data_IF_970403338709
#
_entry.id   IF_970403338709
#
_cell.length_a   1.000
_cell.length_b   1.000
_cell.length_c   1.000
_cell.angle_alpha   90.00
_cell.angle_beta   90.00
_cell.angle_gamma   90.00
#
_symmetry.space_group_name_H-M   'P 1'
#
loop_
_entity.id
_entity.type
_entity.pdbx_description
1 polymer ?
#
# COMPACT_ATOMS: atom_id res chain seq x y z
N UNK A 1 1.89 -16.09 10.67
CA UNK A 1 2.58 -15.13 11.63
C UNK A 1 3.83 -14.51 11.50
N UNK A 2 4.88 -15.23 10.81
CA UNK A 2 6.45 -15.07 11.42
C UNK A 2 6.79 -14.12 10.40
N UNK A 3 6.36 -14.59 8.68
CA UNK A 3 6.56 -13.54 7.84
C UNK A 3 6.08 -12.24 7.97
N UNK A 4 4.82 -11.87 8.73
CA UNK A 4 3.90 -10.38 8.92
C UNK A 4 4.77 -9.88 10.49
N UNK A 5 5.10 -10.23 11.14
CA UNK A 5 6.27 -10.06 11.93
C UNK A 5 7.72 -9.40 11.59
N UNK A 6 7.86 -10.17 10.93
CA UNK A 6 9.28 -9.28 9.91
C UNK A 6 9.16 -8.46 8.78
N UNK A 7 7.95 -8.56 8.19
CA UNK A 7 7.58 -7.70 7.42
C UNK A 7 7.52 -6.14 8.12
N UNK A 8 6.57 -5.84 9.44
CA UNK A 8 6.26 -5.30 10.11
C UNK A 8 7.66 -4.42 10.83
N UNK A 9 8.81 -5.43 11.12
CA UNK A 9 9.86 -4.47 11.78
C UNK A 9 10.65 -4.14 10.11
N UNK A 10 10.71 -4.97 8.80
CA UNK A 10 11.45 -4.75 8.20
C UNK A 10 11.03 -3.36 7.75
N UNK A 11 9.94 -3.08 7.35
CA UNK A 11 9.13 -1.74 6.40
C UNK A 11 8.93 -0.58 7.60
N UNK A 12 9.14 -0.78 8.68
CA UNK A 12 8.69 0.10 9.96
C UNK A 12 10.70 0.52 9.94
N UNK A 13 11.10 -0.22 9.70
CA UNK A 13 12.89 0.19 10.14
C UNK A 13 12.89 0.92 8.62
N UNK A 14 12.62 0.59 7.55
CA UNK A 14 13.34 1.19 6.37
C UNK A 14 12.41 2.66 6.24
N UNK A 15 11.43 2.35 6.78
CA UNK A 15 10.70 3.70 6.97
C UNK A 15 11.21 4.75 7.81
N UNK A 16 11.80 4.16 8.98
CA UNK A 16 12.35 5.20 10.03
C UNK A 16 13.90 5.52 9.71
N UNK A 17 14.76 4.90 8.80
CA UNK A 17 16.26 5.00 8.36
C UNK A 17 16.19 6.11 7.00
N UNK A 18 14.93 5.41 6.24
CA UNK A 18 15.25 6.48 4.71
C UNK A 18 15.06 7.63 5.12
N UNK A 19 15.98 8.75 3.89
CA UNK A 19 15.66 10.11 4.12
C UNK A 19 14.43 10.70 3.91
N UNK A 20 13.77 11.32 5.12
CA UNK A 20 12.30 11.71 4.36
C UNK A 20 12.21 13.28 3.25
N UNK A 21 11.79 12.75 1.98
CA UNK A 21 11.39 13.61 0.75
C UNK A 21 10.40 13.80 1.31
N UNK A 22 9.31 13.48 1.28
CA UNK A 22 7.97 13.94 1.92
C UNK A 22 7.87 14.44 3.25
N UNK A 23 6.93 16.09 3.52
CA UNK A 23 6.87 16.41 4.54
C UNK A 23 6.05 15.66 5.55
N UNK A 24 5.57 16.08 6.69
CA UNK A 24 5.05 15.53 8.11
C UNK A 24 3.12 15.83 7.27
N UNK A 25 2.70 16.56 7.02
CA UNK A 25 1.39 16.84 6.60
C UNK A 25 1.07 16.13 4.96
N UNK A 26 1.99 16.07 4.14
CA UNK A 26 1.54 14.95 2.88
C UNK A 26 1.97 13.63 3.74
N UNK A 27 2.63 13.09 4.64
CA UNK A 27 3.21 11.70 4.98
C UNK A 27 1.84 11.58 5.62
N UNK A 28 1.34 12.20 6.51
CA UNK A 28 -0.30 12.17 7.75
C UNK A 28 -1.71 12.08 6.60
N UNK A 29 -1.14 12.95 6.03
CA UNK A 29 -2.60 12.61 4.74
C UNK A 29 -3.09 11.36 3.87
N UNK A 30 -1.49 11.46 3.44
CA UNK A 30 -1.62 9.88 2.20
C UNK A 30 -1.69 8.75 3.18
N UNK A 31 -1.01 8.99 4.42
CA UNK A 31 -1.44 7.57 5.20
C UNK A 31 -2.98 7.50 5.11
N UNK A 32 -3.41 8.59 5.82
CA UNK A 32 -4.92 7.93 6.39
C UNK A 32 -5.56 7.68 5.07
N UNK A 33 -5.24 8.74 3.70
CA UNK A 33 -6.09 8.22 2.45
C UNK A 33 -5.91 6.72 2.12
N UNK A 34 -4.67 6.29 1.81
CA UNK A 34 -3.71 4.82 2.00
C UNK A 34 -4.71 3.86 2.53
N UNK A 35 -5.21 4.30 3.99
CA UNK A 35 -5.68 3.33 5.33
C UNK A 35 -7.46 3.43 4.57
N UNK A 36 -8.10 5.03 4.14
CA UNK A 36 -9.20 4.81 3.43
C UNK A 36 -9.61 3.90 2.47
N UNK A 37 -8.55 4.22 1.38
CA UNK A 37 -8.30 3.13 0.40
C UNK A 37 -8.41 2.07 0.67
N UNK A 38 -7.77 1.17 1.43
CA UNK A 38 -7.77 -0.46 1.84
C UNK A 38 -8.94 -0.86 2.61
N UNK A 39 -9.71 0.06 3.30
CA UNK A 39 -10.48 -0.21 3.95
C UNK A 39 -11.64 -0.45 3.30
N UNK A 40 -11.54 0.79 2.41
CA UNK A 40 -12.74 0.48 1.38
C UNK A 40 -12.70 -1.02 0.23
N UNK A 41 -11.97 -1.20 -0.02
CA UNK A 41 -11.07 -2.58 -1.03
C UNK A 41 -11.44 -3.88 -0.05
N UNK A 42 -11.21 -3.44 1.47
CA UNK A 42 -11.42 -4.43 1.70
C UNK A 42 -12.94 -4.89 2.39
N UNK A 43 -13.38 -3.72 2.77
CA UNK A 43 -15.14 -3.95 2.28
C UNK A 43 -15.67 -4.58 1.63
N UNK A 44 -15.59 -3.91 0.63
CA UNK A 44 -16.37 -4.71 -0.72
C UNK A 44 -15.79 -6.08 -0.85
N UNK A 45 -14.27 -6.20 -1.06
CA UNK A 45 -13.75 -7.81 -1.91
C UNK A 45 -13.46 -8.93 -0.86
N UNK A 46 -13.22 -8.21 0.36
CA UNK A 46 -12.82 -9.36 1.21
C UNK A 46 -14.01 -9.76 2.46
N UNK A 47 -14.82 -8.29 2.80
CA UNK A 47 -16.25 -9.02 3.60
C UNK A 47 -17.43 -8.55 2.87
N UNK A 48 -17.55 -7.91 1.83
CA UNK A 48 -19.20 -8.05 1.33
C UNK A 48 -18.81 -9.55 0.03
N UNK A 49 -18.12 -9.58 -0.34
CA UNK A 49 -17.90 -10.64 -1.48
C UNK A 49 -17.08 -11.62 -1.47
N UNK A 50 -16.75 -12.06 -0.13
CA UNK A 50 -15.65 -12.91 0.41
C UNK A 50 -14.41 -13.20 -0.86
N UNK A 51 -13.87 -12.80 -1.12
CA UNK A 51 -12.86 -12.76 -2.39
C UNK A 51 -11.56 -13.61 -2.15
N UNK A 52 -11.05 -12.91 -1.25
CA UNK A 52 -9.67 -12.58 -0.30
C UNK A 52 -10.24 -12.67 1.00
N UNK A 53 -8.60 -12.92 2.30
CA UNK A 53 -8.87 -12.62 3.44
C UNK A 53 -7.32 -12.65 3.76
N UNK A 54 -6.99 -11.92 5.21
CA UNK A 54 -5.54 -12.17 5.90
C UNK A 54 -5.45 -13.51 6.57
N UNK A 55 -5.51 -13.86 7.84
CA UNK A 55 -5.95 -15.07 8.51
C UNK A 55 -7.20 -15.79 8.77
N UNK A 56 -7.90 -14.96 8.83
CA UNK A 56 -9.12 -15.94 9.15
C UNK A 56 -10.43 -15.15 8.61
N UNK A 57 -11.33 -16.13 7.78
CA UNK A 57 -12.55 -15.35 7.47
C UNK A 57 -13.83 -14.16 8.29
N UNK A 58 -14.03 -13.25 8.34
CA UNK A 58 -14.85 -12.44 9.22
C UNK A 58 -13.79 -11.24 9.89
N UNK A 59 -14.12 -11.08 11.09
CA UNK A 59 -13.68 -10.38 11.68
C UNK A 59 -12.14 -10.23 12.65
N UNK A 60 -10.95 -10.33 11.76
CA UNK A 60 -9.83 -10.75 11.60
C UNK A 60 -9.05 -9.34 12.22
N UNK A 61 -8.91 -9.42 13.50
CA UNK A 61 -7.63 -9.01 14.68
C UNK A 61 -6.73 -8.88 14.14
N UNK A 62 -6.18 -9.90 13.76
CA UNK A 62 -4.76 -10.58 12.89
C UNK A 62 -4.59 -9.79 11.65
N UNK A 63 -5.45 -9.39 10.58
CA UNK A 63 -5.23 -8.74 9.64
C UNK A 63 -5.01 -7.03 9.84
N UNK A 64 -5.22 -6.38 10.86
CA UNK A 64 -4.84 -5.13 11.18
C UNK A 64 -3.26 -5.15 11.60
N UNK A 65 -2.70 -6.18 12.18
CA UNK A 65 -1.50 -6.25 11.74
C UNK A 65 -0.45 -5.90 10.41
N UNK A 66 -1.12 -6.28 9.65
CA UNK A 66 -1.03 -5.94 8.08
C UNK A 66 -1.58 -4.60 7.37
N UNK A 67 -2.98 -4.18 8.12
CA UNK A 67 -3.43 -3.06 7.50
C UNK A 67 -2.75 -1.81 8.30
N UNK A 68 -2.03 -1.71 9.30
CA UNK A 68 -1.75 -0.45 10.00
C UNK A 68 -0.07 -0.99 10.05
N UNK A 69 0.40 -2.38 10.41
CA UNK A 69 1.75 -2.16 10.11
C UNK A 69 2.77 -2.45 9.13
N UNK A 70 2.00 -2.46 7.92
CA UNK A 70 2.74 -2.72 6.98
C UNK A 70 2.41 -1.79 5.71
N UNK A 71 1.10 -1.70 5.58
CA UNK A 71 0.22 -1.20 4.69
C UNK A 71 0.62 0.17 4.32
N UNK A 72 0.25 0.99 5.39
CA UNK A 72 1.29 2.38 5.26
C UNK A 72 2.79 2.63 5.03
N UNK A 73 3.57 1.86 5.77
CA UNK A 73 4.72 1.82 4.97
C UNK A 73 5.54 2.14 3.91
N UNK A 74 4.66 0.41 3.44
CA UNK A 74 5.07 -0.04 2.14
C UNK A 74 4.23 1.40 1.38
N UNK A 75 3.45 2.09 1.26
CA UNK A 75 3.01 3.01 0.57
C UNK A 75 4.05 4.74 0.60
N UNK A 76 4.15 5.11 2.10
CA UNK A 76 5.06 5.87 2.19
C UNK A 76 6.94 5.91 1.44
N UNK A 77 7.39 4.11 2.01
CA UNK A 77 8.85 4.14 0.56
C UNK A 77 8.18 4.32 -0.77
N UNK A 78 7.08 3.73 -1.23
CA UNK A 78 6.97 4.23 -2.36
C UNK A 78 6.73 5.56 -2.68
N UNK A 79 6.25 6.58 -2.08
CA UNK A 79 5.77 7.50 -2.32
C UNK A 79 7.18 8.46 -2.21
N UNK A 80 7.82 8.19 -1.10
CA UNK A 80 9.23 8.66 -0.50
C UNK A 80 10.14 8.93 -1.70
N UNK A 81 10.29 7.67 -2.49
CA UNK A 81 11.14 7.40 -3.81
C UNK A 81 10.75 7.76 -4.68
N UNK A 82 9.33 8.01 -5.39
CA UNK A 82 9.09 8.33 -6.25
C UNK A 82 9.35 9.03 -7.31
N UNK A 83 9.78 8.90 -8.41
CA UNK A 83 10.55 9.61 -9.44
C UNK A 83 9.99 10.83 -9.75
N UNK A 84 9.35 12.17 -9.04
CA UNK A 84 8.63 13.12 -9.42
C UNK A 84 9.64 14.04 -10.64
N UNK A 85 10.56 14.51 -10.83
CA UNK A 85 11.34 15.09 -11.44
C UNK A 85 11.73 14.36 -12.82
N UNK A 86 11.30 13.26 -12.85
CA UNK A 86 11.95 12.07 -14.09
C UNK A 86 10.57 12.20 -15.50
N UNK A 87 10.95 11.53 -16.09
CA UNK A 87 10.11 11.36 -17.55
C UNK A 87 9.23 10.12 -17.23
N UNK A 88 7.81 10.09 -17.72
CA UNK A 88 7.04 9.30 -17.64
C UNK A 88 7.54 7.89 -17.74
N UNK A 89 8.54 7.25 -19.05
CA UNK A 89 8.65 5.48 -18.79
C UNK A 89 9.21 5.19 -17.54
N UNK A 90 10.24 6.38 -16.83
CA UNK A 90 11.01 5.98 -15.72
C UNK A 90 9.73 6.17 -14.67
N UNK A 91 8.61 7.06 -14.55
CA UNK A 91 7.37 6.49 -13.55
C UNK A 91 6.41 5.43 -13.48
N UNK A 92 6.47 5.35 -15.22
CA UNK A 92 5.58 3.78 -15.42
C UNK A 92 6.63 2.83 -15.14
N UNK A 93 7.78 2.47 -14.97
CA UNK A 93 8.68 1.18 -15.21
C UNK A 93 8.59 1.38 -13.15
N UNK A 94 8.88 2.50 -12.84
CA UNK A 94 8.82 2.60 -11.27
C UNK A 94 7.45 1.85 -10.49
N UNK A 95 6.34 2.44 -11.25
CA UNK A 95 5.11 1.80 -10.81
C UNK A 95 4.78 0.46 -11.28
N UNK A 96 4.99 -0.22 -12.33
CA UNK A 96 5.40 -1.05 -12.67
C UNK A 96 6.24 -2.25 -11.68
N UNK A 97 7.22 -1.70 -11.47
CA UNK A 97 8.31 -2.14 -10.28
C UNK A 97 8.13 -2.76 -9.11
N UNK A 98 7.21 -2.24 -8.75
CA UNK A 98 6.14 -1.86 -7.41
C UNK A 98 5.17 -2.71 -7.43
N UNK A 99 3.93 -2.25 -8.50
CA UNK A 99 3.05 -3.69 -8.45
C UNK A 99 3.42 -5.02 -9.13
N UNK A 100 4.35 -5.05 -9.56
CA UNK A 100 5.72 -6.82 -9.57
C UNK A 100 5.69 -6.65 -8.05
N UNK A 101 6.34 -6.25 -7.20
CA UNK A 101 6.92 -6.61 -5.99
C UNK A 101 5.77 -6.91 -5.22
N UNK A 102 4.70 -5.89 -5.22
CA UNK A 102 3.19 -6.28 -4.49
C UNK A 102 2.67 -7.47 -4.47
N UNK A 103 2.36 -8.02 -5.73
CA UNK A 103 2.18 -9.15 -6.14
C UNK A 103 2.57 -10.22 -6.07
N UNK A 104 3.89 -10.30 -6.30
CA UNK A 104 5.15 -11.19 -5.85
C UNK A 104 5.11 -11.20 -4.36
N UNK A 105 4.58 -10.09 -3.59
CA UNK A 105 4.46 -10.27 -2.15
C UNK A 105 3.33 -11.09 -1.22
N UNK A 106 2.21 -10.48 -2.38
CA UNK A 106 1.06 -11.56 -1.79
C UNK A 106 0.94 -13.04 -2.52
N UNK A 107 1.82 -13.49 -3.82
CA UNK A 107 1.53 -14.81 -3.54
C UNK A 107 2.33 -15.35 -2.70
N UNK A 108 3.76 -14.90 -2.13
CA UNK A 108 4.54 -15.15 -1.08
C UNK A 108 3.70 -15.04 0.32
N UNK A 109 2.65 -14.04 0.56
CA UNK A 109 1.51 -14.54 1.70
C UNK A 109 1.03 -15.73 1.84
N UNK A 110 0.25 -15.79 0.56
CA UNK A 110 -0.65 -16.55 0.05
C UNK A 110 -0.23 -17.98 0.23
N UNK A 111 0.95 -18.58 0.49
CA UNK A 111 2.06 -19.57 0.53
C UNK A 111 2.13 -19.71 2.57
N UNK A 112 1.85 -18.59 2.95
CA UNK A 112 1.63 -18.57 4.18
C UNK A 112 0.21 -18.45 4.92
N UNK A 113 0.25 -18.69 6.23
CA UNK A 113 -1.13 -18.47 7.18
C UNK A 113 -1.54 -17.02 7.08
N UNK A 114 -0.96 -15.93 6.11
CA UNK A 114 -0.59 -14.17 5.91
C UNK A 114 -2.02 -14.11 4.95
N UNK A 115 -1.76 -14.67 4.08
CA UNK A 115 -3.37 -13.89 3.08
C UNK A 115 -3.85 -15.67 2.49
N UNK A 116 -5.37 -15.65 1.89
CA UNK A 116 -6.04 -16.68 1.40
C UNK A 116 -6.68 -16.32 0.15
N UNK A 117 -6.87 -16.91 -0.82
CA UNK A 117 -7.74 -16.62 -1.97
C UNK A 117 -9.22 -17.09 -1.81
N UNK A 118 -10.70 -16.62 -1.90
CA UNK A 118 -11.58 -17.37 -2.32
C UNK A 118 -12.15 -16.68 -3.48
N UNK A 119 -11.82 -17.53 -4.61
CA UNK A 119 -12.13 -16.74 -5.82
C UNK A 119 -11.87 -15.86 -6.12
N UNK A 120 -10.81 -15.21 -5.69
CA UNK A 120 -9.97 -14.26 -6.04
C UNK A 120 -8.67 -14.78 -7.26
N UNK A 121 -8.43 -13.89 -8.26
CA UNK A 121 -7.19 -14.81 -9.16
C UNK A 121 -5.90 -13.66 -8.51
N UNK A 122 -5.06 -13.77 -8.69
CA UNK A 122 -3.36 -13.15 -8.73
C UNK A 122 -3.70 -12.35 -9.45
N UNK A 123 -4.03 -12.03 -10.94
CA UNK A 123 -3.78 -11.47 -11.54
C UNK A 123 -4.79 -9.96 -11.47
N UNK A 124 -6.15 -10.27 -10.62
CA UNK A 124 -7.02 -9.16 -10.20
C UNK A 124 -5.97 -8.48 -9.31
N UNK A 125 -5.27 -8.98 -8.27
CA UNK A 125 -4.09 -7.83 -7.72
C UNK A 125 -3.08 -7.16 -8.65
N UNK A 126 -2.47 -7.88 -9.82
CA UNK A 126 -1.30 -7.54 -10.74
C UNK A 126 -2.37 -6.20 -11.28
N UNK A 127 -3.56 -6.38 -12.03
CA UNK A 127 -4.19 -4.86 -12.57
C UNK A 127 -4.45 -4.13 -11.30
N UNK A 128 -4.89 -4.28 -9.84
CA UNK A 128 -4.95 -3.28 -9.24
C UNK A 128 -4.26 -2.10 -8.64
N UNK A 129 -2.87 -3.18 -8.69
CA UNK A 129 -1.76 -2.28 -8.06
C UNK A 129 -1.56 -1.05 -8.98
N UNK A 130 -0.75 -1.13 -9.73
CA UNK A 130 -0.47 -0.04 -10.45
C UNK A 130 -2.12 1.14 -10.52
N UNK A 131 -2.97 0.54 -10.26
CA UNK A 131 -4.34 1.77 -10.31
C UNK A 131 -3.71 2.14 -8.67
N UNK A 132 -3.52 1.46 -7.77
CA UNK A 132 -3.79 2.08 -6.38
C UNK A 132 -2.48 3.00 -6.09
N UNK A 133 -1.35 2.74 -6.64
CA UNK A 133 -0.33 3.62 -6.73
C UNK A 133 -0.47 4.69 -7.56
N UNK A 134 -1.25 4.73 -8.75
CA UNK A 134 -1.72 5.85 -9.63
C UNK A 134 -2.61 6.83 -8.41
N UNK A 135 -3.61 5.74 -7.31
CA UNK A 135 -4.45 7.16 -6.72
C UNK A 135 -3.64 7.44 -5.62
N UNK A 136 -2.65 6.77 -5.21
CA UNK A 136 -1.41 7.58 -4.05
C UNK A 136 -1.33 8.53 -4.57
N UNK A 137 -0.09 8.87 -5.59
CA UNK A 137 0.50 9.59 -6.21
C UNK A 137 -0.28 11.06 -6.60
N UNK A 138 -1.79 10.55 -7.12
CA UNK A 138 -2.67 11.72 -7.50
C UNK A 138 -3.19 12.39 -6.26
N UNK A 139 -3.00 11.71 -5.22
CA UNK A 139 -3.11 12.08 -3.95
C UNK A 139 -2.72 13.04 -2.96
N UNK A 140 -1.80 12.41 -3.12
CA UNK A 140 -0.77 13.42 -2.38
C UNK A 140 0.36 14.69 -3.75
N UNK A 141 -0.63 14.51 -4.89
CA UNK A 141 -0.14 15.72 -5.56
C UNK A 141 -1.51 16.90 -5.46
N UNK A 142 -2.27 16.51 -5.32
CA UNK A 142 -3.61 17.30 -4.64
C UNK A 142 -3.31 17.87 -2.89
N UNK A 143 -2.50 16.98 -1.96
CA UNK A 143 -2.52 17.76 -0.99
C UNK A 143 -1.09 18.68 -0.89
N UNK A 144 -0.18 18.33 -1.88
CA UNK A 144 0.88 19.31 -2.26
C UNK A 144 0.55 20.58 -3.11
N UNK A 145 -0.36 20.57 -3.84
CA UNK A 145 -1.58 21.58 -4.39
C UNK A 145 -2.13 22.57 -3.19
N UNK A 146 -2.97 21.82 -2.34
CA UNK A 146 -3.64 22.32 -1.26
C UNK A 146 -2.52 23.06 -0.12
N UNK A 147 -1.65 22.45 0.42
CA UNK A 147 -0.63 22.90 0.79
C UNK A 147 0.03 24.13 0.59
N UNK A 148 0.37 24.12 -0.71
CA UNK A 148 0.94 25.42 -1.42
C UNK A 148 -0.15 26.40 -1.23
N UNK A 149 -1.35 26.46 -1.36
CA UNK A 149 -2.29 27.41 -1.45
C UNK A 149 -2.39 27.97 0.10
N UNK A 150 -2.29 26.99 1.16
CA UNK A 150 -2.33 27.58 2.26
C UNK A 150 -1.21 28.08 2.73
N UNK A 151 -0.09 28.53 2.04
CA UNK A 151 1.03 28.99 3.21
C UNK A 151 0.81 30.66 2.80
N UNK A 152 0.60 31.11 4.01
CA UNK A 152 0.48 32.37 3.78
C UNK A 152 1.49 33.99 2.79
#
# INVERSE_FOLDING_TARGET
>A
MALTIVSVIVFNLAVTFMPKRINAIETYATALFALGLNNLCDFIFNLQFHLYGYFEEGVDWKGYLVIYGIYPQVNMLFLNFFPFGKGLGTKASYILGWSIFATAYEALATHTEMFYYNGWKWWYSACLYPIAFLLLISNLKVVRLLNRKSAP
#
